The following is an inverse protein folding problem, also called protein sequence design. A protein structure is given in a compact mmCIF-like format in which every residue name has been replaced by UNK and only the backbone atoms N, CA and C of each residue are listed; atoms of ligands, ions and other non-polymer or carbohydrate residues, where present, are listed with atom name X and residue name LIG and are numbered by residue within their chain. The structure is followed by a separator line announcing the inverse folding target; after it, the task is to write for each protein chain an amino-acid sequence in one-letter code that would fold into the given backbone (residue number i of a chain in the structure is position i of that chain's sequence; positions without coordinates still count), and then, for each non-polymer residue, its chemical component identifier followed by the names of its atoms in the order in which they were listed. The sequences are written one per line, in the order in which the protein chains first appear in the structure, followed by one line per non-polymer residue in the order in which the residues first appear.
data_IF_839733333994
#
_entry.id   IF_839733333994
#
_cell.length_a   1.000
_cell.length_b   1.000
_cell.length_c   1.000
_cell.angle_alpha   90.00
_cell.angle_beta   90.00
_cell.angle_gamma   90.00
#
_symmetry.space_group_name_H-M   'P 1'
#
loop_
_entity.id
_entity.type
_entity.pdbx_description
1 polymer ?
#
# COMPACT_ATOMS: atom_id res chain seq x y z
N UNK A 1 -5.59 -7.75 -11.76
CA UNK A 1 -5.99 -9.23 -11.76
C UNK A 1 -7.42 -9.40 -12.06
N UNK A 2 -8.17 -8.43 -12.38
CA UNK A 2 -9.88 -9.06 -13.18
C UNK A 2 -10.56 -9.98 -12.56
N UNK A 3 -10.94 -9.68 -11.00
CA UNK A 3 -11.09 -10.59 -10.05
C UNK A 3 -12.83 -10.64 -10.25
N UNK A 4 -13.36 -12.10 -10.95
CA UNK A 4 -14.87 -12.22 -10.82
C UNK A 4 -15.43 -12.55 -9.35
N UNK A 5 -16.96 -12.10 -9.44
CA UNK A 5 -17.21 -12.18 -7.93
C UNK A 5 -17.94 -13.41 -8.05
N UNK A 6 -17.26 -14.05 -6.25
CA UNK A 6 -17.06 -15.40 -6.07
C UNK A 6 -15.74 -16.00 -5.86
N UNK A 7 -14.45 -14.97 -6.77
CA UNK A 7 -13.31 -15.44 -6.77
C UNK A 7 -12.85 -15.58 -4.60
N UNK A 8 -11.28 -16.73 -5.36
CA UNK A 8 -10.56 -16.86 -3.58
C UNK A 8 -9.25 -15.97 -4.14
N UNK A 9 -9.02 -14.84 -3.03
CA UNK A 9 -7.61 -14.22 -3.38
C UNK A 9 -6.94 -14.50 -2.60
N UNK A 10 -5.57 -14.54 -2.42
CA UNK A 10 -4.51 -14.56 -1.49
C UNK A 10 -3.82 -13.12 -1.11
N UNK A 11 -3.20 -12.46 -0.84
CA UNK A 11 -2.28 -10.69 -0.54
C UNK A 11 -1.50 -11.30 0.56
N UNK A 12 -0.48 -10.36 0.50
CA UNK A 12 0.09 -10.04 1.37
C UNK A 12 -1.04 -8.77 2.61
N UNK A 13 -0.76 -8.88 3.66
CA UNK A 13 -1.91 -7.65 4.36
C UNK A 13 -1.36 -6.13 4.11
N UNK A 14 -0.03 -6.26 4.69
CA UNK A 14 0.92 -4.61 4.67
C UNK A 14 -0.43 -3.80 5.46
N UNK A 15 -0.48 -4.26 7.05
CA UNK A 15 -1.52 -3.36 7.27
C UNK A 15 -2.75 -3.19 6.90
N UNK A 16 -3.39 -4.14 5.64
CA UNK A 16 -4.81 -4.59 5.34
C UNK A 16 -5.64 -3.06 4.16
N UNK A 17 -4.55 -2.51 3.92
CA UNK A 17 -5.26 -1.52 2.73
C UNK A 17 -5.32 -2.37 1.87
N UNK A 18 -4.60 -3.00 1.15
CA UNK A 18 -5.21 -3.82 -0.32
C UNK A 18 -6.20 -4.89 -0.03
N UNK A 19 -5.61 -5.87 0.61
CA UNK A 19 -6.74 -6.98 1.69
C UNK A 19 -8.05 -6.02 1.22
N UNK A 20 -8.55 -5.20 1.83
CA UNK A 20 -9.54 -4.07 1.89
C UNK A 20 -10.25 -3.57 0.32
N UNK A 21 -8.82 -3.11 0.19
CA UNK A 21 -9.80 -2.58 -1.24
C UNK A 21 -10.00 -3.93 -2.54
N UNK A 22 -9.67 -5.04 -1.89
CA UNK A 22 -9.91 -6.31 -2.96
C UNK A 22 -11.09 -6.83 -2.74
N UNK A 23 -11.60 -5.99 -1.58
CA UNK A 23 -13.36 -6.61 -1.54
C UNK A 23 -14.45 -5.86 -2.42
N UNK A 24 -13.81 -4.80 -2.70
CA UNK A 24 -14.71 -3.93 -3.85
C UNK A 24 -15.11 -4.49 -5.24
N UNK A 25 -14.17 -5.91 -5.32
CA UNK A 25 -14.62 -6.96 -6.64
C UNK A 25 -15.43 -8.02 -6.32
N UNK A 26 -15.97 -7.97 -5.16
CA UNK A 26 -16.96 -9.24 -4.54
C UNK A 26 -16.51 -10.24 -4.48
N UNK A 27 -15.45 -10.31 -3.99
CA UNK A 27 -14.51 -11.86 -3.84
C UNK A 27 -15.36 -12.66 -2.53
N UNK A 28 -15.50 -14.00 -2.82
CA UNK A 28 -16.41 -15.16 -2.32
C UNK A 28 -14.60 -15.22 -0.66
N UNK A 29 -13.80 -14.92 -1.07
CA UNK A 29 -13.08 -14.87 0.45
C UNK A 29 -11.19 -13.73 -0.15
N UNK A 30 -10.94 -13.13 1.28
CA UNK A 30 -9.27 -12.55 0.75
C UNK A 30 -8.66 -13.28 2.10
N UNK A 31 -7.76 -14.00 1.66
CA UNK A 31 -6.78 -14.29 2.59
C UNK A 31 -5.49 -13.55 2.58
N UNK A 32 -5.08 -13.16 3.78
CA UNK A 32 -4.14 -11.82 3.97
C UNK A 32 -3.19 -12.40 4.88
N UNK A 33 -2.19 -12.22 4.32
CA UNK A 33 -0.54 -13.14 5.23
C UNK A 33 0.17 -11.69 5.52
N UNK A 34 0.37 -12.04 6.79
CA UNK A 34 1.76 -11.22 7.44
C UNK A 34 2.57 -12.02 8.53
N UNK A 35 3.92 -11.11 8.30
CA UNK A 35 4.79 -11.53 9.33
C UNK A 35 4.55 -10.78 10.70
N UNK A 36 4.60 -9.58 10.13
CA UNK A 36 4.47 -8.55 11.46
C UNK A 36 2.86 -8.47 12.16
N UNK A 37 3.23 -9.18 13.55
CA UNK A 37 1.88 -9.28 14.53
C UNK A 37 1.65 -7.69 14.44
N UNK A 38 2.29 -6.35 14.75
CA UNK A 38 2.12 -4.53 14.48
C UNK A 38 1.23 -4.77 13.38
N UNK A 39 1.26 -4.96 12.00
CA UNK A 39 0.90 -4.63 10.85
C UNK A 39 -0.89 -5.38 11.10
N UNK A 40 -0.42 -6.51 11.20
CA UNK A 40 -1.96 -7.36 11.38
C UNK A 40 -2.86 -6.38 12.46
N UNK A 41 -2.23 -6.27 14.02
CA UNK A 41 -3.27 -5.37 15.12
C UNK A 41 -3.88 -4.09 14.12
N UNK A 42 -2.94 -3.67 13.64
CA UNK A 42 -3.70 -2.43 12.45
C UNK A 42 -4.43 -2.61 11.33
N UNK A 43 -4.91 -3.75 10.76
CA UNK A 43 -5.42 -4.45 9.44
C UNK A 43 -6.80 -4.81 10.16
N UNK A 44 -6.21 -5.71 11.88
CA UNK A 44 -7.54 -6.03 11.88
C UNK A 44 -8.24 -4.75 13.18
N UNK A 45 -8.15 -3.94 13.43
CA UNK A 45 -8.38 -2.40 13.92
C UNK A 45 -9.06 -1.78 12.96
N UNK A 46 -8.39 -1.63 12.00
CA UNK A 46 -8.86 -1.10 10.36
C UNK A 46 -10.92 -1.88 9.94
N UNK A 47 -10.76 -2.92 10.01
CA UNK A 47 -11.71 -3.98 10.12
C UNK A 47 -12.56 -3.86 10.78
N UNK A 48 -12.40 -3.90 12.01
CA UNK A 48 -13.20 -3.36 13.24
C UNK A 48 -14.01 -1.95 12.78
N UNK A 49 -13.00 -1.17 12.72
CA UNK A 49 -13.92 -0.01 12.30
C UNK A 49 -14.83 0.49 11.01
N UNK A 50 -14.49 -0.41 10.12
CA UNK A 50 -15.01 -0.49 9.10
C UNK A 50 -16.23 -1.04 9.01
N UNK A 51 -16.86 -2.29 9.81
CA UNK A 51 -17.69 -3.10 10.50
C UNK A 51 -18.68 -2.61 10.75
N UNK A 52 -17.96 -1.31 12.37
CA UNK A 52 -18.85 -0.81 13.40
C UNK A 52 -19.21 0.39 13.14
N UNK A 53 -18.33 1.02 12.54
CA UNK A 53 -18.60 2.93 12.65
C UNK A 53 -19.48 3.12 11.35
N UNK A 54 -19.68 4.61 11.12
CA UNK A 54 -19.95 5.04 9.90
C UNK A 54 -18.87 5.50 9.24
N UNK A 55 -18.86 5.99 8.30
CA UNK A 55 -17.54 6.32 7.36
C UNK A 55 -16.95 7.39 8.13
N UNK A 56 -17.42 8.31 8.43
CA UNK A 56 -17.10 9.94 9.22
C UNK A 56 -16.16 9.18 10.23
N UNK A 57 -16.51 8.58 11.43
CA UNK A 57 -15.98 8.13 12.18
C UNK A 57 -15.39 7.34 12.17
N UNK A 58 -15.10 6.51 10.92
CA UNK A 58 -13.52 5.80 10.26
C UNK A 58 -12.46 6.82 9.95
N UNK A 59 -12.98 8.24 9.20
CA UNK A 59 -12.14 8.86 8.66
C UNK A 59 -11.60 9.34 10.09
N UNK A 60 -12.46 10.12 11.05
CA UNK A 60 -11.95 10.70 12.13
C UNK A 60 -10.90 9.63 12.88
N UNK A 61 -11.11 8.67 13.44
CA UNK A 61 -10.78 7.56 14.01
C UNK A 61 -9.03 7.52 13.82
N UNK A 62 -9.14 6.91 12.15
CA UNK A 62 -7.74 6.56 11.53
C UNK A 62 -6.87 7.82 11.15
N UNK A 63 -7.00 9.07 11.69
CA UNK A 63 -6.60 10.12 11.65
C UNK A 63 -6.09 10.88 10.10
N UNK A 64 -7.05 10.15 9.08
CA UNK A 64 -7.28 10.91 7.97
C UNK A 64 -7.19 12.41 8.19
N UNK A 65 -8.46 12.66 8.63
CA UNK A 65 -8.42 14.18 8.67
C UNK A 65 -7.66 14.50 10.78
N UNK A 66 -6.64 14.63 10.30
CA UNK A 66 -5.99 15.03 12.03
C UNK A 66 -6.24 16.33 12.52
N UNK A 67 -6.18 17.51 11.55
CA UNK A 67 -5.99 18.57 12.14
C UNK A 67 -7.59 18.90 12.70
N UNK A 68 -8.15 18.64 11.87
CA UNK A 68 -9.92 19.07 12.42
C UNK A 68 -10.59 18.08 13.76
N UNK A 69 -9.65 16.68 13.91
CA UNK A 69 -10.42 15.88 14.86
C UNK A 69 -9.50 15.92 16.10
N UNK A 70 -10.06 16.08 17.65
CA UNK A 70 -9.33 16.43 18.87
C UNK A 70 -8.88 15.02 19.10
N UNK A 71 -8.20 14.74 19.46
CA UNK A 71 -6.96 13.26 20.43
C UNK A 71 -8.69 12.74 20.84
N UNK A 72 -9.26 13.36 21.70
CA UNK A 72 -10.06 12.74 22.75
C UNK A 72 -11.05 12.21 22.13
N UNK A 73 -11.50 12.68 20.83
CA UNK A 73 -12.36 12.07 20.05
C UNK A 73 -12.03 10.78 19.23
N UNK A 74 -10.96 10.87 18.89
CA UNK A 74 -10.41 9.33 18.40
C UNK A 74 -10.53 8.42 19.81
N UNK A 75 -9.90 8.65 21.04
CA UNK A 75 -10.12 7.81 21.94
C UNK A 75 -11.57 7.62 22.43
N UNK A 76 -12.52 8.21 22.24
CA UNK A 76 -13.60 8.22 22.22
C UNK A 76 -14.60 6.65 21.77
N UNK A 77 -14.32 6.80 20.13
CA UNK A 77 -14.21 5.85 18.95
C UNK A 77 -13.46 5.07 19.73
N UNK A 78 -12.42 4.67 19.87
CA UNK A 78 -11.51 3.67 20.32
C UNK A 78 -12.62 2.86 21.33
N UNK A 79 -13.02 3.68 21.92
CA UNK A 79 -13.34 2.81 23.80
C UNK A 79 -14.58 2.16 23.09
N UNK A 80 -15.17 2.70 22.17
CA UNK A 80 -16.34 2.60 21.83
C UNK A 80 -16.31 1.27 20.68
N UNK A 81 -15.55 1.02 20.10
CA UNK A 81 -15.23 0.05 19.24
C UNK A 81 -14.42 -1.28 20.12
N UNK A 82 -13.29 -1.23 21.00
CA UNK A 82 -12.68 -2.27 21.35
C UNK A 82 -12.77 -3.33 22.04
N UNK A 83 -14.46 -3.43 22.74
CA UNK A 83 -15.00 -4.61 22.94
C UNK A 83 -15.45 -5.36 21.47
N UNK A 84 -15.35 -5.00 20.72
CA UNK A 84 -15.00 -6.03 19.14
C UNK A 84 -14.27 -6.77 18.67
N UNK A 85 -12.97 -6.33 19.58
CA UNK A 85 -11.63 -6.46 18.93
C UNK A 85 -11.48 -7.93 19.66
N UNK A 86 -10.42 -8.67 19.11
CA UNK A 86 -9.61 -9.84 19.81
C UNK A 86 -8.93 -9.23 20.75
N UNK A 87 -8.91 -10.35 21.97
CA UNK A 87 -7.98 -9.35 23.37
C UNK A 87 -6.84 -9.60 22.83
N UNK A 88 -6.23 -9.82 22.04
CA UNK A 88 -4.25 -9.60 21.69
C UNK A 88 -4.45 -8.67 21.03
N UNK A 89 -5.35 -7.99 20.20
CA UNK A 89 -5.50 -6.81 19.46
C UNK A 89 -6.09 -5.91 20.30
N UNK A 90 -6.70 -5.83 20.96
CA UNK A 90 -7.45 -5.12 22.11
C UNK A 90 -6.00 -4.35 23.11
N UNK A 91 -5.32 -5.55 23.35
CA UNK A 91 -4.38 -5.71 24.79
C UNK A 91 -2.89 -4.08 23.93
N UNK A 92 -2.87 -4.79 22.40
CA UNK A 92 -1.70 -4.06 21.53
C UNK A 92 -2.25 -3.05 21.50
N UNK A 93 -3.31 -2.28 21.37
CA UNK A 93 -4.16 -0.84 21.07
C UNK A 93 -3.87 0.12 23.13
N UNK A 94 -4.63 -0.80 23.56
CA UNK A 94 -4.87 -0.05 24.85
C UNK A 94 -3.22 0.27 25.25
N UNK A 95 -2.31 -0.54 25.24
CA UNK A 95 -0.90 0.27 25.47
C UNK A 95 -0.35 1.11 24.54
N UNK A 96 -1.14 1.30 23.63
CA UNK A 96 -0.65 2.54 22.63
C UNK A 96 -1.56 3.29 22.29
N UNK A 97 -2.26 4.22 23.77
CA UNK A 97 -3.10 5.31 23.11
C UNK A 97 -2.80 6.17 22.48
N UNK A 98 -1.30 6.54 23.16
CA UNK A 98 -0.86 7.74 22.39
C UNK A 98 -0.67 7.63 20.81
N UNK A 99 -0.58 6.49 20.04
CA UNK A 99 -1.16 6.31 18.39
C UNK A 99 -2.27 6.55 18.13
N UNK A 100 -3.61 5.98 19.08
CA UNK A 100 -5.04 6.35 19.33
C UNK A 100 -5.14 7.62 18.84
N UNK A 101 -4.71 8.62 19.94
CA UNK A 101 -4.69 9.68 20.07
C UNK A 101 -4.08 10.94 18.58
N UNK A 102 -3.00 10.09 18.32
CA UNK A 102 -2.52 10.89 17.59
C UNK A 102 -3.25 10.32 16.00
N UNK A 103 -3.77 9.40 15.90
CA UNK A 103 -4.02 9.20 15.04
C UNK A 103 -3.39 7.51 13.53
N UNK A 104 -3.93 6.46 14.22
CA UNK A 104 -3.27 5.08 13.68
C UNK A 104 -2.51 4.71 12.66
N UNK A 105 -2.95 5.51 11.50
CA UNK A 105 -2.33 5.58 10.21
C UNK A 105 -0.96 6.22 10.20
N UNK A 106 -0.60 6.82 10.93
CA UNK A 106 0.51 7.71 11.07
C UNK A 106 1.67 7.56 11.72
N UNK A 107 1.44 6.02 13.01
CA UNK A 107 2.07 5.52 13.83
C UNK A 107 3.06 4.39 13.52
N UNK A 108 2.94 3.80 12.23
CA UNK A 108 4.27 2.97 11.23
C UNK A 108 5.76 3.91 11.07
N UNK A 109 6.47 2.98 11.40
CA UNK A 109 8.00 3.31 11.09
C UNK A 109 8.38 4.22 9.92
N UNK A 110 7.15 3.60 8.92
CA UNK A 110 6.75 4.42 7.20
C UNK A 110 7.20 5.55 7.49
N UNK A 111 5.46 5.74 7.77
CA UNK A 111 4.84 6.99 8.24
C UNK A 111 5.42 8.14 8.80
N UNK A 112 6.00 7.83 10.12
CA UNK A 112 7.18 9.06 11.19
C UNK A 112 7.98 9.04 9.75
N UNK A 113 9.02 7.83 8.88
CA UNK A 113 9.96 8.26 8.37
C UNK A 113 9.59 9.54 7.47
N UNK A 114 8.33 9.42 6.59
CA UNK A 114 7.89 10.02 5.63
C UNK A 114 7.05 11.57 6.32
N UNK A 115 6.45 11.23 7.11
CA UNK A 115 6.15 12.83 7.57
C UNK A 115 7.19 13.80 8.22
N UNK A 116 8.41 13.27 9.13
CA UNK A 116 9.42 13.85 9.42
C UNK A 116 10.39 14.55 8.35
N UNK A 117 10.43 13.75 6.99
CA UNK A 117 11.27 14.14 5.94
C UNK A 117 10.11 15.38 4.98
N UNK A 118 8.79 15.16 5.58
CA UNK A 118 7.79 16.17 4.80
C UNK A 118 8.38 17.76 5.86
N UNK A 119 8.40 17.72 7.08
CA UNK A 119 8.98 18.59 8.04
C UNK A 119 9.82 19.13 7.41
N UNK A 120 11.20 18.38 7.45
CA UNK A 120 12.53 18.71 7.37
C UNK A 120 12.80 19.23 6.22
N UNK A 121 12.95 18.51 5.41
CA UNK A 121 12.86 18.84 3.84
C UNK A 121 12.10 19.66 2.96
N UNK A 122 10.88 19.22 3.08
CA UNK A 122 9.91 19.78 1.77
C UNK A 122 9.13 20.99 2.37
N UNK A 123 8.96 21.13 3.18
CA UNK A 123 8.55 22.79 3.90
C UNK A 123 9.42 23.53 4.10
N UNK A 124 10.84 23.22 3.36
CA UNK A 124 11.56 24.05 3.47
C UNK A 124 12.11 23.96 2.01
N UNK A 125 11.98 23.22 1.11
CA UNK A 125 12.29 23.09 -0.32
C UNK A 125 11.37 23.89 -0.99
N UNK A 126 9.51 24.02 -0.64
CA UNK A 126 8.55 24.30 -1.07
C UNK A 126 7.83 25.17 -0.78
N UNK A 127 6.79 26.07 -1.02
CA UNK A 127 6.08 26.94 -0.18
C UNK A 127 4.66 26.36 -0.22
N UNK A 128 4.55 26.24 0.94
CA UNK A 128 2.84 25.56 1.11
C UNK A 128 2.09 26.20 0.48
N UNK A 129 1.79 27.34 -0.50
CA UNK A 129 0.69 27.92 -1.25
C UNK A 129 0.85 26.66 -2.63
N UNK A 130 2.43 27.07 -2.97
CA UNK A 130 2.15 25.97 -4.00
C UNK A 130 1.75 24.34 -3.86
N UNK A 131 2.32 23.75 -2.45
CA UNK A 131 1.85 22.54 -2.38
C UNK A 131 0.21 22.44 -2.72
N UNK A 132 -0.33 23.26 -1.75
CA UNK A 132 -1.75 23.35 -1.49
C UNK A 132 -2.46 23.53 -3.12
N UNK A 133 -1.45 24.68 -3.62
CA UNK A 133 -2.20 24.88 -5.42
C UNK A 133 -1.84 23.44 -6.23
N UNK A 134 -0.69 22.43 -5.95
CA UNK A 134 -0.25 21.30 -7.21
C UNK A 134 -1.63 20.58 -6.67
N UNK A 135 -1.95 19.99 -5.12
CA UNK A 135 -2.51 19.19 -4.85
C UNK A 135 -3.88 19.18 -5.15
N UNK A 136 -4.14 20.97 -5.52
CA UNK A 136 -5.62 21.31 -5.86
C UNK A 136 -6.10 20.88 -7.16
N UNK A 137 -4.86 20.75 -8.27
CA UNK A 137 -5.35 21.25 -9.44
C UNK A 137 -6.28 20.09 -10.13
N UNK A 138 -7.02 20.50 -11.49
CA UNK A 138 -8.01 20.20 -12.10
C UNK A 138 -7.22 18.87 -12.97
N UNK A 139 -8.13 18.36 -13.68
CA UNK A 139 -7.29 17.04 -14.65
C UNK A 139 -6.92 17.64 -15.85
N UNK A 140 -6.34 18.71 -16.15
CA UNK A 140 -5.17 19.08 -17.02
C UNK A 140 -4.42 18.65 -16.88
N UNK A 141 -3.55 17.68 -17.14
CA UNK A 141 -2.40 17.46 -16.90
C UNK A 141 -0.93 18.18 -17.23
N UNK A 142 -1.56 18.69 -18.73
CA UNK A 142 -0.54 19.68 -19.48
C UNK A 142 -0.12 20.82 -18.43
N UNK A 143 -1.63 21.70 -17.70
CA UNK A 143 -0.96 22.73 -16.53
C UNK A 143 -0.55 22.31 -15.72
N UNK A 144 -1.05 20.76 -14.60
CA UNK A 144 -0.45 20.37 -13.80
C UNK A 144 1.80 19.90 -14.24
N UNK A 145 1.79 19.72 -15.33
CA UNK A 145 2.46 18.81 -15.85
C UNK A 145 3.95 21.00 -16.18
N UNK A 146 3.48 21.74 -16.56
CA UNK A 146 4.00 23.16 -16.72
C UNK A 146 3.69 23.75 -14.94
N UNK A 147 2.78 23.56 -14.22
CA UNK A 147 3.20 23.84 -12.89
C UNK A 147 4.53 23.03 -12.51
N UNK A 148 4.44 21.81 -12.29
CA UNK A 148 5.00 20.76 -11.46
C UNK A 148 6.98 21.20 -11.91
N UNK A 149 6.99 21.49 -13.31
CA UNK A 149 8.51 21.98 -14.14
C UNK A 149 8.77 23.36 -13.69
N UNK A 150 8.13 23.82 -13.89
CA UNK A 150 8.44 25.63 -13.36
C UNK A 150 8.16 26.02 -12.22
N UNK A 151 7.58 25.64 -11.19
CA UNK A 151 7.65 26.03 -9.93
C UNK A 151 8.00 25.10 -8.93
N UNK A 152 7.42 23.63 -9.20
CA UNK A 152 7.70 22.85 -8.21
C UNK A 152 9.38 22.04 -8.43
N UNK A 153 9.57 22.00 -9.32
CA UNK A 153 11.16 21.01 -9.33
C UNK A 153 11.95 22.01 -10.04
N UNK A 154 12.46 22.49 -8.75
CA UNK A 154 13.56 23.28 -8.27
C UNK A 154 15.24 22.53 -7.69
N UNK A 155 16.27 22.84 -7.49
CA UNK A 155 17.28 22.08 -6.85
C UNK A 155 16.89 21.82 -5.74
N UNK A 156 15.92 22.81 -4.97
CA UNK A 156 15.73 22.38 -3.27
C UNK A 156 15.17 21.20 -3.51
N UNK A 157 13.86 21.29 -4.30
CA UNK A 157 12.79 20.34 -4.60
C UNK A 157 13.75 18.75 -4.53
N UNK A 158 14.22 18.58 -5.60
CA UNK A 158 14.86 17.37 -6.03
C UNK A 158 16.15 17.02 -4.63
N UNK A 159 16.74 18.34 -3.85
CA UNK A 159 17.53 17.52 -2.72
C UNK A 159 16.72 16.87 -1.74
N UNK A 160 15.40 17.59 -1.52
CA UNK A 160 14.41 16.86 -0.52
C UNK A 160 14.22 15.44 -0.74
N UNK A 161 14.10 15.35 -1.85
CA UNK A 161 13.54 14.21 -2.79
C UNK A 161 15.10 12.91 -2.69
N UNK A 162 16.07 13.48 -2.94
CA UNK A 162 17.35 12.67 -2.33
C UNK A 162 17.27 12.63 -1.18
N UNK A 163 16.75 13.40 -0.48
CA UNK A 163 17.25 13.30 1.04
C UNK A 163 16.00 11.93 2.04
N UNK A 164 14.96 12.29 1.61
CA UNK A 164 14.01 11.61 1.95
C UNK A 164 14.14 9.84 1.55
N UNK A 165 14.74 9.76 0.24
CA UNK A 165 15.16 8.48 -0.59
C UNK A 165 16.67 7.79 0.48
N UNK A 166 17.79 8.83 0.89
CA UNK A 166 18.48 8.13 1.56
C UNK A 166 18.15 7.85 2.98
N UNK A 167 17.01 8.59 4.10
CA UNK A 167 16.42 8.51 4.83
C UNK A 167 15.75 7.20 4.71
N UNK A 168 14.82 6.70 3.76
CA UNK A 168 14.38 5.64 4.04
C UNK A 168 15.12 4.15 3.50
N UNK A 169 16.22 5.04 2.72
CA UNK A 169 17.33 3.54 2.71
C UNK A 169 18.49 3.53 3.83
N UNK A 170 18.71 4.18 4.56
CA UNK A 170 18.86 3.65 5.94
C UNK A 170 17.89 3.01 6.70
N UNK A 171 16.93 3.37 6.74
CA UNK A 171 16.12 3.03 8.30
C UNK A 171 15.08 1.61 7.65
N UNK A 172 15.47 1.67 6.57
CA UNK A 172 14.39 0.57 5.41
C UNK A 172 15.53 -0.51 4.90
N UNK A 173 16.77 -0.74 5.28
CA UNK A 173 17.43 -1.50 4.47
C UNK A 173 17.27 -1.91 2.79
N UNK A 174 16.68 -0.25 2.31
CA UNK A 174 16.06 -0.80 1.00
C UNK A 174 17.01 -1.23 -0.54
N UNK A 175 18.26 -1.02 0.26
CA UNK A 175 19.50 -0.78 -0.87
C UNK A 175 19.96 -2.21 -1.37
N UNK A 176 18.85 -3.32 -1.61
CA UNK A 176 19.19 -4.46 -1.97
C UNK A 176 20.45 -4.52 -3.12
N UNK A 177 19.91 -3.97 -3.83
CA UNK A 177 21.09 -4.15 -4.85
C UNK A 177 21.89 -2.86 -4.81
N UNK A 178 23.77 -3.29 -5.17
CA UNK A 178 24.63 -2.47 -5.07
C UNK A 178 24.67 -1.52 -6.20
N UNK A 179 24.43 -2.21 -7.31
CA UNK A 179 24.69 -1.30 -8.71
C UNK A 179 23.37 -0.07 -8.71
N UNK A 180 22.46 0.28 -7.91
CA UNK A 180 20.88 0.81 -8.27
C UNK A 180 21.61 2.09 -7.39
N UNK A 181 21.41 3.16 -8.27
CA UNK A 181 21.53 4.44 -7.74
C UNK A 181 19.97 5.05 -7.33
N UNK A 182 19.52 4.52 -6.28
CA UNK A 182 18.08 4.43 -5.73
C UNK A 182 17.66 6.07 -5.68
N UNK A 183 18.54 6.79 -5.43
CA UNK A 183 18.02 8.76 -4.98
C UNK A 183 17.94 9.11 -6.77
N UNK A 184 18.39 8.87 -7.39
CA UNK A 184 18.29 9.03 -9.10
C UNK A 184 17.05 8.23 -9.99
N UNK A 185 16.87 6.90 -9.04
CA UNK A 185 16.32 6.37 -9.63
C UNK A 185 14.71 6.67 -9.11
N UNK A 186 14.30 6.76 -7.80
CA UNK A 186 12.96 7.06 -7.37
C UNK A 186 12.61 8.97 -7.89
N UNK A 187 14.23 9.82 -7.47
CA UNK A 187 13.95 10.97 -8.63
C UNK A 187 13.31 11.14 -9.60
N UNK A 188 13.62 10.17 -10.34
CA UNK A 188 12.90 10.80 -11.64
C UNK A 188 11.37 9.84 -11.98
N UNK A 189 10.76 8.98 -10.95
CA UNK A 189 9.53 7.91 -10.62
C UNK A 189 9.04 9.42 -10.23
N UNK A 190 9.26 9.84 -8.89
CA UNK A 190 8.73 11.16 -8.57
C UNK A 190 8.61 12.37 -9.55
N UNK A 191 9.39 12.97 -10.49
CA UNK A 191 9.28 13.68 -11.04
C UNK A 191 7.67 12.98 -12.42
N UNK A 192 8.05 12.01 -13.08
CA UNK A 192 6.93 10.71 -13.66
C UNK A 192 5.60 11.34 -12.99
N UNK A 193 5.22 11.01 -12.10
CA UNK A 193 4.19 10.82 -11.46
C UNK A 193 3.96 12.35 -11.13
N UNK A 194 4.86 13.10 -10.57
CA UNK A 194 3.95 14.83 -10.45
C UNK A 194 3.67 15.31 -11.60
N UNK A 195 3.85 14.78 -12.95
CA UNK A 195 3.73 15.11 -14.75
C UNK A 195 2.93 14.47 -15.20
N UNK A 196 2.40 13.06 -14.84
CA UNK A 196 1.46 12.22 -15.49
C UNK A 196 0.24 11.80 -14.95
N UNK A 197 0.43 11.88 -13.26
CA UNK A 197 -0.99 11.55 -12.72
C UNK A 197 -1.63 12.35 -11.95
N UNK A 198 -2.71 12.64 -11.71
CA UNK A 198 -3.32 13.97 -11.30
C UNK A 198 -2.94 13.98 -9.58
N UNK A 199 -2.51 14.69 -9.45
CA UNK A 199 -1.94 15.07 -8.11
C UNK A 199 -3.20 15.30 -7.12
N UNK A 200 -4.29 15.63 -7.17
CA UNK A 200 -5.49 15.65 -6.38
C UNK A 200 -6.10 13.86 -6.20
N UNK A 201 -5.61 13.21 -6.82
CA UNK A 201 -5.92 11.56 -6.62
C UNK A 201 -4.50 10.83 -6.09
N UNK A 202 -3.97 11.56 -5.78
CA UNK A 202 -2.36 10.86 -5.49
C UNK A 202 -1.96 11.12 -4.04
N UNK A 203 -2.93 10.18 -2.92
CA UNK A 203 -2.12 10.03 -1.22
C UNK A 203 -0.94 9.75 -1.24
N UNK A 204 -0.25 9.26 -1.74
CA UNK A 204 1.34 8.67 -1.52
C UNK A 204 1.73 9.95 -2.32
N UNK A 205 1.52 11.04 -2.93
CA UNK A 205 2.73 12.41 -2.93
C UNK A 205 1.77 13.11 -2.15
N UNK A 206 0.78 13.31 -1.87
CA UNK A 206 0.41 14.64 -1.08
C UNK A 206 0.87 13.96 0.60
N UNK A 207 0.86 12.90 0.81
CA UNK A 207 1.49 12.30 2.37
C UNK A 207 3.26 12.55 1.97
N UNK A 208 3.50 12.14 1.01
CA UNK A 208 5.16 12.88 1.16
C UNK A 208 5.26 14.44 0.95
N UNK A 209 4.61 15.13 0.60
CA UNK A 209 4.60 16.54 0.76
C UNK A 209 3.93 17.29 1.77
N UNK A 210 3.21 16.54 2.25
CA UNK A 210 2.57 17.18 3.65
C UNK A 210 2.74 16.61 5.33
N UNK A 211 3.17 15.20 5.02
CA UNK A 211 3.24 14.02 6.26
C UNK A 211 1.90 14.37 6.67
N UNK A 212 1.00 14.18 6.06
CA UNK A 212 -0.15 13.58 6.69
C UNK A 212 -1.32 14.05 4.87
N UNK A 213 -2.62 13.72 5.36
CA UNK A 213 -4.11 13.59 4.11
C UNK A 213 -4.86 14.91 4.76
N UNK A 214 -5.20 15.55 3.32
CA UNK A 214 -6.45 16.45 3.63
C UNK A 214 -7.56 16.28 3.69
N UNK A 215 -8.06 14.81 3.92
CA UNK A 215 -8.99 13.97 4.08
C UNK A 215 -10.69 14.44 2.71
N UNK A 216 -10.58 15.06 2.01
CA UNK A 216 -11.24 15.56 1.26
C UNK A 216 -11.02 15.37 -0.45
N UNK A 217 -10.13 14.85 -0.91
CA UNK A 217 -9.44 14.13 -2.22
C UNK A 217 -9.09 13.37 -2.50
N UNK A 218 -8.32 12.41 -1.55
CA UNK A 218 -6.91 11.85 -2.00
C UNK A 218 -7.20 10.84 -0.79
N UNK A 219 -8.12 9.67 -0.98
CA UNK A 219 -8.09 8.54 -0.17
C UNK A 219 -7.96 7.34 -0.89
N UNK A 220 -7.45 6.40 -0.08
CA UNK A 220 -7.42 5.39 -0.62
C UNK A 220 -8.55 4.92 -1.24
N UNK A 221 -8.78 3.64 -2.23
CA UNK A 221 -10.29 3.15 -2.74
C UNK A 221 -11.01 2.92 -1.26
N UNK A 222 -10.62 1.77 -0.16
CA UNK A 222 -11.26 1.77 1.17
C UNK A 222 -11.62 2.59 1.87
N UNK A 223 -11.33 3.54 1.37
CA UNK A 223 -11.38 4.92 2.52
C UNK A 223 -12.82 5.53 1.93
N UNK A 224 -12.89 5.77 0.69
CA UNK A 224 -13.86 6.56 -0.07
C UNK A 224 -15.28 6.05 0.65
N UNK A 225 -16.14 7.09 0.82
CA UNK A 225 -17.37 7.18 1.51
C UNK A 225 -18.56 6.44 0.30
N UNK A 226 -18.36 6.32 -1.05
CA UNK A 226 -18.81 5.54 -1.96
C UNK A 226 -18.47 4.09 -1.41
N UNK A 227 -17.70 3.65 -0.96
CA UNK A 227 -17.18 2.65 -0.93
C UNK A 227 -17.50 1.62 0.13
N UNK A 228 -17.72 2.72 1.64
CA UNK A 228 -17.76 2.10 2.82
C UNK A 228 -19.06 1.02 3.09
N UNK A 229 -20.22 1.65 2.59
CA UNK A 229 -21.30 0.73 2.51
C UNK A 229 -21.00 -0.92 2.26
N UNK A 230 -20.25 -0.99 1.02
CA UNK A 230 -19.92 -2.17 0.19
C UNK A 230 -18.86 -3.19 1.00
N UNK A 231 -18.01 -2.62 1.83
CA UNK A 231 -16.77 -2.89 2.32
C UNK A 231 -17.56 -3.26 3.75
N UNK A 232 -18.37 -2.53 4.41
CA UNK A 232 -18.91 -2.93 5.50
C UNK A 232 -19.82 -4.21 5.55
N UNK A 233 -20.46 -4.61 4.40
CA UNK A 233 -21.13 -5.57 4.45
C UNK A 233 -20.12 -6.87 3.88
N UNK A 234 -19.02 -6.75 3.31
CA UNK A 234 -17.98 -7.75 3.06
C UNK A 234 -16.37 -8.02 3.96
N UNK A 235 -16.45 -7.23 4.54
CA UNK A 235 -15.78 -7.15 5.62
C UNK A 235 -14.93 -8.72 6.41
N UNK A 236 -15.95 -9.19 6.90
CA UNK A 236 -16.39 -10.56 7.56
C UNK A 236 -15.71 -11.81 6.07
N UNK A 237 -15.11 -11.49 4.93
CA UNK A 237 -14.71 -12.20 3.78
C UNK A 237 -13.24 -12.21 3.95
N UNK A 238 -12.78 -11.34 5.23
CA UNK A 238 -10.93 -11.12 5.24
C UNK A 238 -10.43 -12.27 6.36
N UNK A 239 -9.82 -13.13 5.60
CA UNK A 239 -8.84 -14.11 6.84
C UNK A 239 -7.70 -13.80 6.98
N UNK A 240 -7.05 -13.19 8.33
CA UNK A 240 -6.05 -12.75 8.68
C UNK A 240 -4.92 -13.63 8.88
N UNK A 241 -3.98 -14.68 8.54
CA UNK A 241 -3.04 -15.32 8.85
C UNK A 241 -1.46 -14.59 9.15
N UNK A 242 -1.14 -15.12 10.86
CA UNK A 242 0.39 -14.78 11.06
C UNK A 242 1.28 -15.72 10.37
N UNK A 243 2.28 -15.39 9.31
CA UNK A 243 3.66 -16.23 9.37
C UNK A 243 4.57 -15.45 7.49
N UNK A 244 5.42 -15.93 7.71
CA UNK A 244 5.97 -15.81 6.84
C UNK A 244 5.73 -16.62 6.06
N UNK A 245 6.09 -15.20 4.45
CA UNK A 245 5.71 -16.43 3.24
C UNK A 245 6.23 -17.67 2.63
N UNK A 246 7.58 -17.85 2.75
CA UNK A 246 7.57 -18.97 2.06
C UNK A 246 7.61 -20.26 2.89
N UNK A 247 7.44 -19.95 4.10
CA UNK A 247 7.19 -21.01 5.32
C UNK A 247 5.29 -21.17 5.10
N UNK A 248 4.99 -20.24 5.24
CA UNK A 248 3.06 -20.39 5.08
C UNK A 248 2.83 -21.37 3.57
N UNK A 249 3.17 -20.77 2.31
CA UNK A 249 3.48 -21.51 1.07
C UNK A 249 4.10 -22.59 0.76
N UNK A 250 4.94 -23.22 1.61
CA UNK A 250 5.89 -24.59 1.66
C UNK A 250 4.80 -25.43 2.49
N UNK A 251 3.61 -25.15 3.42
CA UNK A 251 2.96 -26.00 4.54
C UNK A 251 1.24 -25.83 3.59
N UNK A 252 0.89 -25.04 2.66
CA UNK A 252 -0.17 -24.92 2.09
C UNK A 252 -0.69 -25.94 1.33
N UNK A 253 -1.62 -27.10 2.13
CA UNK A 253 -1.87 -28.43 1.87
C UNK A 253 -3.02 -28.23 0.66
N UNK A 254 -2.25 -28.29 -0.23
CA UNK A 254 -2.74 -28.41 -1.71
C UNK A 254 -3.87 -29.49 -2.01
N UNK A 255 -3.61 -30.56 -0.95
CA UNK A 255 -4.95 -31.73 -1.33
C UNK A 255 -6.21 -31.89 -0.54
N UNK A 256 -6.09 -30.29 0.09
CA UNK A 256 -7.52 -30.20 1.17
C UNK A 256 -7.82 -29.08 1.16
N UNK A 257 -7.41 -27.97 0.70
CA UNK A 257 -7.65 -26.39 0.83
C UNK A 257 -7.83 -26.01 -1.33
N UNK A 258 -9.10 -25.20 -1.33
CA UNK A 258 -9.31 -25.16 -2.91
C UNK A 258 -8.37 -24.35 -3.26
N UNK A 259 -7.41 -23.77 -4.26
CA UNK A 259 -6.61 -22.83 -4.85
C UNK A 259 -7.27 -21.57 -5.01
N UNK A 260 -6.71 -20.70 -5.21
CA UNK A 260 -7.01 -19.19 -5.40
C UNK A 260 -6.93 -18.72 -6.40
N UNK A 261 -8.11 -18.02 -6.92
CA UNK A 261 -7.61 -17.31 -8.17
C UNK A 261 -7.04 -16.49 -8.89
N UNK A 262 -6.94 -15.53 -7.85
CA UNK A 262 -5.72 -14.48 -7.82
C UNK A 262 -4.79 -14.57 -6.34
N UNK A 263 -3.17 -14.30 -6.92
CA UNK A 263 -2.44 -14.15 -5.78
C UNK A 263 -1.55 -12.91 -5.97
N UNK A 264 -1.47 -12.29 -4.75
CA UNK A 264 -1.14 -10.77 -5.24
C UNK A 264 0.04 -10.96 -3.95
N UNK A 265 1.39 -10.82 -4.29
CA UNK A 265 2.24 -10.63 -3.36
C UNK A 265 3.13 -9.36 -3.73
N UNK A 266 2.93 -8.32 -2.97
CA UNK A 266 3.69 -6.76 -2.61
C UNK A 266 4.35 -6.83 -1.28
N UNK A 267 5.22 -5.90 -2.23
CA UNK A 267 6.95 -5.28 -0.95
C UNK A 267 7.15 -6.50 0.14
N UNK A 268 6.81 -7.70 0.04
CA UNK A 268 8.08 -8.58 0.65
C UNK A 268 8.85 -9.29 -0.35
N UNK A 269 8.87 -9.32 -1.40
CA UNK A 269 9.89 -10.22 -1.90
C UNK A 269 11.00 -9.26 -2.17
N UNK A 270 11.16 -7.81 -1.47
CA UNK A 270 12.22 -7.11 -1.47
C UNK A 270 12.86 -7.85 -0.34
N UNK A 271 12.73 -8.05 0.62
CA UNK A 271 13.39 -8.45 2.02
C UNK A 271 14.01 -9.84 1.94
N UNK A 272 13.80 -10.56 0.64
CA UNK A 272 14.08 -12.42 0.57
C UNK A 272 15.64 -12.18 -0.06
N UNK A 273 15.96 -13.30 0.05
CA UNK A 273 17.38 -13.60 -1.05
C UNK A 273 16.62 -13.95 -2.48
N UNK A 274 17.22 -13.86 -3.35
CA UNK A 274 16.89 -14.33 -4.93
C UNK A 274 16.60 -15.98 -4.16
N UNK A 275 17.26 -16.39 -3.93
CA UNK A 275 16.53 -18.27 -3.28
C UNK A 275 14.75 -18.43 -2.93
N UNK A 276 14.76 -17.56 -2.11
CA UNK A 276 13.14 -16.78 -1.95
C UNK A 276 12.34 -16.36 -2.24
N UNK A 277 12.72 -15.20 -2.76
CA UNK A 277 11.73 -14.39 -4.01
C UNK A 277 11.51 -15.33 -4.67
N UNK A 278 12.54 -16.50 -5.89
CA UNK A 278 11.61 -17.54 -6.68
C UNK A 278 11.15 -18.62 -6.24
N UNK A 279 11.28 -18.70 -4.74
CA UNK A 279 10.36 -20.11 -4.57
C UNK A 279 8.78 -19.24 -4.21
N UNK A 280 8.65 -18.08 -3.89
CA UNK A 280 7.87 -17.18 -3.47
C UNK A 280 6.97 -17.32 -5.04
N UNK A 281 7.73 -17.03 -5.95
CA UNK A 281 7.01 -17.22 -7.66
C UNK A 281 6.41 -18.65 -7.40
N UNK A 282 7.45 -19.51 -7.42
CA UNK A 282 7.29 -20.81 -7.71
C UNK A 282 5.91 -21.31 -6.76
N UNK A 283 5.86 -20.87 -6.02
CA UNK A 283 4.66 -21.35 -4.90
C UNK A 283 3.48 -20.59 -4.95
N UNK A 284 3.47 -19.47 -5.07
CA UNK A 284 2.22 -18.58 -5.60
C UNK A 284 1.33 -19.17 -6.98
N UNK A 285 2.50 -19.63 -8.34
CA UNK A 285 2.19 -20.54 -9.11
C UNK A 285 1.46 -21.54 -9.14
N UNK A 286 1.51 -22.27 -7.80
CA UNK A 286 1.26 -23.81 -7.04
C UNK A 286 -0.01 -23.72 -6.44
N UNK A 287 -0.45 -22.43 -5.93
CA UNK A 287 -1.49 -22.14 -5.10
C UNK A 287 -2.78 -21.17 -5.85
N UNK A 288 -2.12 -20.68 -7.22
CA UNK A 288 -2.94 -20.46 -7.78
C UNK A 288 -3.47 -21.64 -9.18
N UNK A 289 -4.87 -21.18 -9.46
CA UNK A 289 -5.51 -22.33 -10.07
C UNK A 289 -4.90 -21.58 -11.72
N UNK A 290 -5.03 -22.78 -12.68
CA UNK A 290 -4.87 -22.67 -14.04
C UNK A 290 -5.85 -21.39 -14.83
N UNK A 291 -5.43 -20.77 -15.19
CA UNK A 291 -5.83 -19.48 -15.63
C UNK A 291 -6.21 -18.73 -15.22
N UNK A 292 -5.89 -18.64 -13.91
CA UNK A 292 -5.78 -17.57 -12.71
C UNK A 292 -4.55 -16.56 -12.78
N UNK A 293 -4.73 -15.45 -11.49
CA UNK A 293 -3.14 -14.92 -12.54
C UNK A 293 -2.87 -14.60 -10.87
N UNK A 294 -1.25 -14.17 -11.33
CA UNK A 294 -0.34 -13.95 -9.83
C UNK A 294 -0.03 -12.77 -10.41
N UNK A 295 0.03 -11.82 -9.23
CA UNK A 295 0.55 -10.15 -9.45
C UNK A 295 1.61 -10.27 -8.14
N UNK A 296 3.32 -9.57 -8.79
CA UNK A 296 4.14 -9.37 -8.05
C UNK A 296 4.45 -8.06 -7.84
N UNK A 297 3.86 -6.89 -6.88
CA UNK A 297 4.60 -5.79 -7.00
C UNK A 297 5.95 -5.16 -5.74
N UNK A 298 6.99 -4.91 -6.24
CA UNK A 298 7.98 -5.20 -5.80
C UNK A 298 8.55 -4.04 -6.10
N UNK A 299 9.76 -3.30 -5.36
CA UNK A 299 10.98 -2.41 -5.41
C UNK A 299 11.88 -3.13 -6.73
N UNK A 300 12.77 -1.98 -7.00
CA UNK A 300 13.83 -1.84 -8.32
C UNK A 300 14.81 -3.21 -8.24
N UNK A 301 14.91 -3.95 -8.75
CA UNK A 301 15.91 -4.54 -9.94
C UNK A 301 15.53 -6.56 -9.23
N UNK A 302 14.04 -6.38 -8.73
CA UNK A 302 13.22 -7.49 -8.43
C UNK A 302 13.07 -8.31 -9.54
N UNK A 303 12.64 -7.58 -10.46
CA UNK A 303 11.78 -8.05 -12.19
C UNK A 303 12.43 -8.81 -12.98
N UNK A 304 13.79 -8.63 -12.75
CA UNK A 304 15.12 -9.43 -13.04
C UNK A 304 15.20 -10.74 -12.80
N UNK A 305 15.01 -11.16 -11.41
CA UNK A 305 15.09 -12.21 -11.27
C UNK A 305 13.63 -13.21 -10.93
N UNK A 306 12.92 -12.86 -11.96
CA UNK A 306 11.82 -13.60 -12.35
C UNK A 306 12.20 -14.97 -12.91
N UNK A 307 11.54 -15.89 -12.04
CA UNK A 307 12.47 -17.33 -12.45
C UNK A 307 11.85 -17.72 -14.19
N UNK A 308 12.64 -17.53 -15.40
CA UNK A 308 12.84 -17.95 -16.55
C UNK A 308 12.26 -19.24 -17.61
N UNK A 309 13.32 -20.03 -16.57
CA UNK A 309 12.61 -21.40 -16.73
C UNK A 309 10.97 -21.62 -16.12
N UNK A 310 10.34 -20.88 -15.61
CA UNK A 310 8.87 -20.90 -15.77
C UNK A 310 7.91 -19.88 -16.67
N UNK A 311 8.48 -19.01 -17.20
CA UNK A 311 8.09 -18.40 -18.37
C UNK A 311 8.01 -19.29 -19.38
N UNK A 312 6.23 -19.31 -20.14
CA UNK A 312 5.55 -19.24 -21.04
C UNK A 312 6.17 -21.42 -20.59
N UNK A 313 6.52 -22.32 -19.79
CA UNK A 313 6.09 -23.50 -19.29
C UNK A 313 4.88 -23.59 -18.18
N UNK A 314 4.79 -22.53 -17.24
CA UNK A 314 4.13 -22.65 -15.97
C UNK A 314 3.46 -21.21 -16.02
N UNK A 315 4.07 -20.56 -16.34
CA UNK A 315 3.32 -18.69 -16.42
C UNK A 315 3.66 -18.00 -17.72
N UNK A 316 2.50 -17.50 -17.92
CA UNK A 316 2.22 -16.78 -19.25
C UNK A 316 2.58 -15.26 -19.00
N UNK A 317 3.74 -14.42 -18.45
CA UNK A 317 3.76 -12.72 -18.55
C UNK A 317 2.66 -11.93 -19.41
N UNK A 318 2.14 -10.81 -18.40
CA UNK A 318 0.99 -10.55 -19.36
C UNK A 318 1.69 -8.71 -19.46
N UNK A 319 2.35 -8.82 -20.53
CA UNK A 319 3.22 -7.45 -20.97
C UNK A 319 1.74 -6.29 -20.84
N UNK A 320 1.01 -6.66 -22.23
CA UNK A 320 0.24 -5.76 -22.03
C UNK A 320 -0.55 -5.16 -20.72
N UNK A 321 -0.99 -5.81 -20.20
CA UNK A 321 -1.47 -5.27 -18.63
C UNK A 321 -0.41 -4.69 -17.72
N UNK A 322 0.92 -4.99 -17.71
CA UNK A 322 1.63 -4.36 -17.42
C UNK A 322 1.77 -2.80 -16.93
N UNK A 323 1.49 -2.77 -18.93
CA UNK A 323 2.38 -1.43 -19.41
C UNK A 323 1.14 -0.30 -19.47
N UNK A 324 0.03 -1.43 -19.30
CA UNK A 324 -1.48 -0.37 -18.97
C UNK A 324 -1.80 0.09 -17.47
N UNK A 325 -0.83 -1.09 -16.27
CA UNK A 325 -1.21 -0.24 -14.68
C UNK A 325 -0.09 0.33 -14.15
N UNK A 326 1.49 0.57 -15.43
CA UNK A 326 1.68 1.72 -14.86
C UNK A 326 1.91 3.16 -15.18
N UNK A 327 0.47 3.31 -16.06
CA UNK A 327 0.11 4.17 -16.00
C UNK A 327 -1.23 4.63 -14.58
N UNK A 328 -1.28 3.61 -13.75
CA UNK A 328 -2.32 4.41 -12.62
C UNK A 328 -1.71 4.09 -11.54
N UNK A 329 -0.36 3.51 -11.14
CA UNK A 329 1.16 3.66 -10.08
C UNK A 329 1.22 4.88 -9.91
N UNK A 330 0.74 5.10 -8.64
CA UNK A 330 0.80 6.20 -7.78
C UNK A 330 1.97 6.39 -6.45
N UNK A 331 2.50 5.27 -6.92
CA UNK A 331 3.63 4.67 -5.82
C UNK A 331 4.87 5.32 -6.10
N UNK A 332 5.62 6.18 -5.55
CA UNK A 332 7.08 6.49 -6.36
C UNK A 332 8.34 5.13 -5.49
N UNK A 333 7.85 4.68 -4.98
CA UNK A 333 8.39 3.23 -4.15
C UNK A 333 8.93 2.33 -4.79
N UNK A 334 8.10 2.11 -6.06
CA UNK A 334 7.87 0.10 -6.60
C UNK A 334 7.98 0.47 -8.41
N UNK A 335 8.79 -0.73 -8.74
CA UNK A 335 8.77 -0.98 -9.80
C UNK A 335 7.92 -1.23 -10.52
N UNK A 336 7.37 -1.03 -11.86
CA UNK A 336 6.25 -1.68 -12.62
C UNK A 336 6.13 -2.97 -12.29
N UNK A 337 4.80 -3.42 -11.54
CA UNK A 337 3.99 -4.26 -11.28
C UNK A 337 4.31 -5.84 -12.61
N UNK A 338 4.27 -6.55 -11.85
CA UNK A 338 4.33 -8.19 -12.80
C UNK A 338 3.40 -8.96 -12.75
N UNK A 339 2.76 -9.09 -13.68
CA UNK A 339 1.66 -9.91 -13.74
C UNK A 339 1.70 -11.47 -14.92
N UNK A 340 1.30 -12.47 -14.23
CA UNK A 340 1.69 -13.69 -14.58
C UNK A 340 -0.14 -14.36 -14.93
N UNK A 341 -0.11 -15.00 -16.05
CA UNK A 341 -1.15 -16.12 -16.27
C UNK A 341 -0.49 -17.88 -15.78
N UNK A 342 -1.28 -18.31 -14.94
CA UNK A 342 -0.90 -19.80 -14.57
C UNK A 342 -1.33 -20.66 -15.56
N UNK A 343 -0.26 -21.39 -16.41
CA UNK A 343 -0.64 -22.43 -17.93
C UNK A 343 -0.99 -23.34 -17.47
#
# INVERSE_FOLDING_TARGET
MNIESGDRLFTIASCGANAMTLLLDDPAEVVALDLSIPQLHLAKLQAACIKHLSHQEFIDFTGVDRENVKPEERVRIYRAIKGSLELPTQEYWDSRMEAVEFGVMHCGDFDINIRTAAEDFFFVALDQSDIKRFLSMGDDMKEQSDFFENVMNTKYFRRAVKRLIQRLLSDFNLSIFPDVDYPKFYGRRMEEICKTIPAKRNHCIEYILTGGYSGKYNLRDYQLKENFPILKERIDRLEWIQGELTDWLRKYPLSKQPMFDCVCVSNVTDWLTIENHNLAIRSAGKICKQGGRIVFWNGQGMAKYWPSEMVDTVLKVEHEIEAECVKYDRMIFWEPLRVATVL
#
